data_IF_861475541442
#
_entry.id   IF_861475541442
#
_cell.length_a   1.000
_cell.length_b   1.000
_cell.length_c   1.000
_cell.angle_alpha   90.00
_cell.angle_beta   90.00
_cell.angle_gamma   90.00
#
_symmetry.space_group_name_H-M   'P 1'
#
loop_
_entity.id
_entity.type
_entity.pdbx_description
1 polymer ?
#
# COMPACT_ATOMS: atom_id res chain seq x y z
N UNK A 1 -12.88 7.77 4.63
CA UNK A 1 -11.53 7.43 3.59
C UNK A 1 -11.83 6.67 2.89
N UNK A 2 -11.20 6.97 1.07
CA UNK A 2 -10.91 5.70 0.23
C UNK A 2 -9.80 5.29 0.63
N UNK A 3 -9.54 3.76 0.45
CA UNK A 3 -8.68 3.13 0.12
C UNK A 3 -8.40 2.39 -0.62
N UNK A 4 -7.60 2.97 -1.81
CA UNK A 4 -7.27 2.62 -3.10
C UNK A 4 -6.13 1.75 -3.10
N UNK A 5 -6.16 0.46 -3.47
CA UNK A 5 -5.37 -0.70 -4.14
C UNK A 5 -4.94 -0.59 -5.58
N UNK A 6 -3.52 -0.08 -5.76
CA UNK A 6 -2.96 -0.30 -6.88
C UNK A 6 -2.02 -1.78 -6.95
N UNK A 7 -2.43 -2.50 -7.47
CA UNK A 7 -1.46 -4.10 -7.68
C UNK A 7 -0.66 -3.73 -8.56
N UNK A 8 0.56 -4.81 -8.74
CA UNK A 8 1.42 -4.62 -9.55
C UNK A 8 0.99 -5.82 -10.66
N UNK A 9 1.47 -5.86 -11.80
CA UNK A 9 1.63 -6.51 -13.29
C UNK A 9 1.52 -8.13 -12.33
N UNK A 10 -0.11 -8.59 -12.51
CA UNK A 10 0.02 -10.10 -11.93
C UNK A 10 -2.04 -10.60 -11.94
N UNK A 11 -2.39 -11.65 -12.07
CA UNK A 11 -3.67 -11.73 -12.36
C UNK A 11 -4.51 -10.89 -10.74
N UNK A 12 -5.54 -10.64 -11.45
CA UNK A 12 -6.43 -10.52 -10.14
C UNK A 12 -7.04 -10.80 -8.91
N UNK A 13 -6.80 -12.20 -9.06
CA UNK A 13 -7.02 -13.00 -7.67
C UNK A 13 -6.69 -13.14 -7.36
N UNK A 14 -4.97 -12.78 -7.34
CA UNK A 14 -3.94 -12.09 -6.20
C UNK A 14 -4.35 -11.37 -5.43
N UNK A 15 -5.29 -10.10 -5.66
CA UNK A 15 -5.52 -9.09 -5.39
C UNK A 15 -6.55 -9.05 -4.82
N UNK A 16 -7.67 -10.01 -5.18
CA UNK A 16 -8.89 -10.12 -4.85
C UNK A 16 -8.61 -11.24 -3.81
N UNK A 17 -7.77 -11.98 -3.33
CA UNK A 17 -7.06 -12.77 -2.35
C UNK A 17 -6.74 -11.93 -1.34
N UNK A 18 -5.95 -10.63 -1.77
CA UNK A 18 -5.26 -10.07 -0.70
C UNK A 18 -6.12 -9.46 -0.07
N UNK A 19 -7.04 -9.07 -0.80
CA UNK A 19 -7.83 -7.69 -0.04
C UNK A 19 -9.08 -8.55 1.09
N UNK A 20 -9.45 -9.87 0.36
CA UNK A 20 -10.21 -10.65 1.56
C UNK A 20 -9.41 -10.91 2.72
N UNK A 21 -8.26 -11.33 2.27
CA UNK A 21 -7.63 -12.31 3.79
C UNK A 21 -7.79 -10.28 4.63
N UNK A 22 -7.34 -9.46 4.22
CA UNK A 22 -7.19 -8.26 5.18
C UNK A 22 -8.51 -8.03 5.75
N UNK A 23 -10.05 -8.45 4.80
CA UNK A 23 -10.94 -8.14 5.30
C UNK A 23 -11.89 -9.88 5.61
N UNK A 24 -11.02 -10.35 6.51
CA UNK A 24 -11.27 -11.57 7.32
C UNK A 24 -12.49 -12.02 6.38
N UNK A 25 -12.62 -12.39 4.98
CA UNK A 25 -13.74 -12.12 4.18
C UNK A 25 -15.20 -11.60 4.70
N UNK A 26 -15.28 -10.47 5.36
CA UNK A 26 -15.79 -9.38 5.76
C UNK A 26 -16.49 -8.67 4.32
N UNK A 27 -17.85 -9.04 3.82
CA UNK A 27 -18.56 -8.25 2.87
C UNK A 27 -18.82 -6.48 3.18
N UNK A 28 -18.92 -6.23 4.21
CA UNK A 28 -19.20 -5.34 4.81
C UNK A 28 -17.92 -4.27 4.57
N UNK A 29 -16.37 -5.03 4.79
CA UNK A 29 -14.96 -4.41 5.23
C UNK A 29 -14.83 -4.65 3.95
N UNK A 30 -14.67 -5.53 3.01
CA UNK A 30 -14.56 -5.14 1.30
C UNK A 30 -14.63 -4.22 0.26
N UNK A 31 -16.16 -3.44 0.79
CA UNK A 31 -16.73 -2.24 0.45
C UNK A 31 -15.70 -1.42 0.14
N UNK A 32 -15.10 -1.40 1.89
CA UNK A 32 -14.41 -0.05 1.82
C UNK A 32 -13.29 -0.07 0.58
N UNK A 33 -13.10 -0.71 -0.13
CA UNK A 33 -11.52 -0.76 -0.97
C UNK A 33 -12.00 -0.81 -2.63
N UNK A 34 -11.52 0.31 -2.99
CA UNK A 34 -11.37 0.34 -4.54
C UNK A 34 -10.27 -0.54 -5.03
N UNK A 35 -10.28 -1.03 -5.91
CA UNK A 35 -9.15 -1.49 -6.63
C UNK A 35 -8.80 -1.36 -8.19
N UNK A 36 -7.81 -0.51 -8.27
CA UNK A 36 -7.19 -0.13 -9.68
C UNK A 36 -6.77 -1.37 -10.58
N UNK A 37 -8.01 -1.33 -11.77
CA UNK A 37 -7.61 -2.20 -13.21
C UNK A 37 -6.35 -2.85 -13.42
N UNK A 38 -5.47 -2.73 -13.17
CA UNK A 38 -4.13 -3.13 -13.08
C UNK A 38 -3.98 -4.38 -14.50
N UNK A 39 -5.14 -5.11 -15.32
CA UNK A 39 -4.79 -5.53 -16.54
C UNK A 39 -5.04 -5.23 -17.44
N UNK A 40 -6.12 -3.79 -17.21
CA UNK A 40 -6.69 -3.35 -18.84
C UNK A 40 -5.77 -1.77 -18.69
N UNK A 41 -5.35 -1.54 -17.80
CA UNK A 41 -4.57 -0.04 -17.46
C UNK A 41 -2.70 -0.38 -17.17
N UNK A 42 -1.82 0.54 -17.18
CA UNK A 42 -0.94 -0.11 -16.89
C UNK A 42 -0.37 0.77 -15.42
N UNK A 43 -0.78 -0.57 -14.66
CA UNK A 43 0.07 -0.84 -12.93
C UNK A 43 0.56 1.03 -12.90
N UNK A 44 1.93 0.74 -13.52
CA UNK A 44 3.13 2.38 -13.01
C UNK A 44 2.34 3.62 -13.56
N UNK A 45 0.68 3.38 -14.16
CA UNK A 45 0.90 4.70 -15.11
C UNK A 45 0.19 5.54 -13.56
N UNK A 46 0.53 7.05 -13.24
CA UNK A 46 0.32 7.63 -12.19
C UNK A 46 -0.90 8.50 -13.01
N UNK A 47 -1.02 8.86 -14.33
CA UNK A 47 -2.40 9.52 -14.51
C UNK A 47 -3.19 8.75 -14.54
N UNK A 48 -3.42 7.58 -14.64
CA UNK A 48 -4.37 6.45 -15.43
C UNK A 48 -5.46 5.90 -13.67
N UNK A 49 -4.09 6.39 -12.95
CA UNK A 49 -4.54 5.74 -11.59
C UNK A 49 -5.23 6.80 -10.61
N UNK A 50 -4.37 8.04 -10.74
CA UNK A 50 -4.90 8.93 -10.94
C UNK A 50 -6.50 9.47 -10.79
N UNK A 51 -6.78 9.27 -12.41
CA UNK A 51 -8.12 9.42 -13.28
C UNK A 51 -9.02 8.46 -12.98
N UNK A 52 -8.50 7.39 -12.16
CA UNK A 52 -9.40 6.12 -11.83
C UNK A 52 -10.08 6.70 -10.06
N UNK A 53 -8.97 7.22 -9.56
CA UNK A 53 -9.52 8.05 -8.45
C UNK A 53 -10.19 8.78 -8.33
N UNK A 54 -10.31 9.41 -9.06
CA UNK A 54 -10.90 10.87 -9.33
C UNK A 54 -12.45 10.46 -9.57
N UNK A 55 -12.33 9.29 -10.71
CA UNK A 55 -13.59 9.17 -11.20
C UNK A 55 -14.59 7.96 -10.19
N UNK A 56 -13.83 8.02 -9.16
CA UNK A 56 -14.42 6.61 -8.10
C UNK A 56 -14.69 7.52 -6.48
N UNK A 57 -14.23 8.58 -6.42
CA UNK A 57 -14.77 9.75 -5.54
C UNK A 57 -15.06 11.50 -5.86
N UNK A 58 -16.74 11.72 -5.12
CA UNK A 58 -17.55 12.27 -5.14
C UNK A 58 -16.84 13.63 -5.20
N UNK A 59 -16.84 14.52 -6.36
CA UNK A 59 -16.25 16.11 -6.13
C UNK A 59 -16.47 16.93 -5.07
N UNK A 60 -17.57 16.40 -4.45
CA UNK A 60 -18.08 17.65 -2.70
C UNK A 60 -17.43 16.91 -1.84
N UNK A 61 -16.80 15.41 -2.05
CA UNK A 61 -16.25 14.77 -0.67
C UNK A 61 -14.74 15.40 0.02
N UNK A 62 -14.27 16.18 1.04
CA UNK A 62 -13.45 16.30 1.42
C UNK A 62 -12.62 14.90 1.92
N UNK A 63 -12.65 13.52 0.70
CA UNK A 63 -12.67 12.04 1.40
C UNK A 63 -10.82 12.33 1.42
N UNK A 64 -10.35 11.78 1.79
CA UNK A 64 -9.09 11.44 2.47
C UNK A 64 -8.77 10.08 1.80
N UNK A 65 -7.59 10.15 1.93
CA UNK A 65 -6.91 8.69 0.79
C UNK A 65 -6.02 7.93 1.06
N UNK A 66 -6.52 6.57 1.43
CA UNK A 66 -5.09 5.74 2.12
C UNK A 66 -4.01 4.88 0.57
N UNK A 67 -3.58 4.89 0.01
CA UNK A 67 -3.12 4.14 -1.23
C UNK A 67 -2.08 2.74 -0.59
N UNK A 68 -2.44 1.80 -1.15
CA UNK A 68 -2.12 0.18 -0.64
C UNK A 68 -1.60 -0.28 -2.07
N UNK A 69 -0.19 -0.19 -2.24
CA UNK A 69 0.28 -0.69 -3.36
C UNK A 69 1.15 -1.76 -3.59
N UNK A 70 0.99 -2.29 -4.97
CA UNK A 70 2.41 -3.30 -5.09
C UNK A 70 3.40 -3.22 -5.98
N UNK A 71 4.21 -4.04 -6.34
CA UNK A 71 5.30 -3.42 -7.17
C UNK A 71 5.34 -2.49 -7.95
N UNK A 72 5.15 -2.26 -9.37
CA UNK A 72 4.85 -1.98 -10.51
C UNK A 72 3.73 -0.41 -9.92
N UNK A 73 2.79 -0.98 -9.23
CA UNK A 73 1.61 -0.29 -8.93
C UNK A 73 2.14 0.94 -8.11
N UNK A 74 3.42 0.58 -7.33
CA UNK A 74 4.24 2.00 -6.33
C UNK A 74 4.40 3.14 -6.99
N UNK A 75 4.70 2.81 -8.16
CA UNK A 75 5.29 3.65 -9.54
C UNK A 75 4.17 4.83 -9.69
N UNK A 76 3.02 3.98 -9.71
CA UNK A 76 1.80 4.97 -10.40
C UNK A 76 1.25 5.15 -9.49
N UNK A 77 1.14 4.54 -8.24
CA UNK A 77 0.36 4.95 -6.92
C UNK A 77 0.95 6.37 -6.04
N UNK A 78 2.25 6.45 -6.25
CA UNK A 78 3.38 7.29 -5.77
C UNK A 78 3.01 8.96 -6.70
N UNK A 79 2.53 8.54 -7.79
CA UNK A 79 2.60 9.84 -9.03
C UNK A 79 1.37 10.49 -8.44
N UNK A 80 0.55 9.56 -8.43
CA UNK A 80 -1.16 9.94 -7.99
C UNK A 80 -0.86 10.41 -6.71
N UNK A 81 -0.70 9.80 -5.76
CA UNK A 81 -0.85 10.65 -4.93
C UNK A 81 -0.17 11.84 -4.49
N UNK A 82 1.01 12.37 -4.79
CA UNK A 82 1.54 13.68 -5.14
C UNK A 82 0.85 14.42 -5.89
N UNK A 83 0.37 14.13 -7.04
CA UNK A 83 -0.80 14.49 -7.58
C UNK A 83 -2.22 14.86 -6.99
N UNK A 84 -2.69 14.15 -6.17
CA UNK A 84 -3.97 14.30 -5.36
C UNK A 84 -3.75 15.58 -4.08
N UNK A 85 -2.06 15.55 -3.85
CA UNK A 85 -1.79 16.69 -2.81
C UNK A 85 -1.51 17.76 -3.32
N UNK A 86 -1.04 17.83 -4.67
CA UNK A 86 -1.05 19.00 -5.42
C UNK A 86 -2.49 19.74 -5.89
N UNK A 87 -3.47 18.81 -5.63
CA UNK A 87 -4.51 19.58 -6.00
C UNK A 87 -5.20 20.03 -4.37
N UNK A 88 -4.22 19.71 -3.38
CA UNK A 88 -4.70 20.59 -1.91
C UNK A 88 -5.81 19.40 -1.50
N UNK A 89 -5.91 17.94 -1.76
CA UNK A 89 -6.58 16.64 -1.39
C UNK A 89 -5.70 16.20 -0.12
N UNK A 90 -6.33 15.41 0.93
CA UNK A 90 -5.48 14.95 1.29
C UNK A 90 -5.60 13.49 1.33
N UNK A 91 -3.59 13.04 1.50
CA UNK A 91 -3.50 11.68 1.38
C UNK A 91 -3.44 11.24 2.29
N UNK A 92 -3.91 10.64 3.62
CA UNK A 92 -3.64 9.95 4.77
C UNK A 92 -2.22 9.10 4.97
N UNK A 93 -2.13 8.09 4.00
CA UNK A 93 -0.85 7.70 3.68
C UNK A 93 -0.78 6.57 2.20
N UNK A 94 0.71 6.03 2.01
CA UNK A 94 0.77 5.57 1.32
C UNK A 94 1.43 3.70 1.64
N UNK A 95 1.14 2.77 1.74
CA UNK A 95 1.87 1.66 1.96
C UNK A 95 2.58 0.95 0.84
N UNK A 96 3.65 1.18 0.45
CA UNK A 96 4.49 0.29 -0.64
C UNK A 96 4.60 -0.89 -0.35
N UNK A 97 4.53 -1.92 -1.14
CA UNK A 97 5.00 -3.54 -1.16
C UNK A 97 6.26 -3.22 -2.31
N UNK A 98 7.48 -3.71 -1.66
CA UNK A 98 8.37 -4.03 -2.69
C UNK A 98 8.20 -3.17 -3.64
N UNK A 99 8.13 -1.73 -4.12
CA UNK A 99 7.97 -0.98 -5.18
C UNK A 99 10.02 -0.53 -5.24
N UNK A 100 10.72 -1.26 -5.73
CA UNK A 100 11.73 -1.58 -6.32
C UNK A 100 12.20 -0.09 -6.95
N UNK A 101 13.33 0.32 -6.05
CA UNK A 101 13.75 1.68 -6.98
C UNK A 101 13.36 2.85 -6.97
N UNK A 102 11.79 2.78 -6.11
CA UNK A 102 11.18 4.15 -6.68
C UNK A 102 11.91 4.68 -5.12
N UNK A 103 12.56 6.10 -5.49
CA UNK A 103 12.04 7.34 -4.00
C UNK A 103 10.86 7.33 -3.99
N UNK A 104 10.40 7.13 -2.32
CA UNK A 104 9.70 7.55 -1.69
C UNK A 104 9.98 8.47 -1.25
N UNK A 105 8.96 10.11 -1.52
CA UNK A 105 9.25 11.08 -0.84
C UNK A 105 7.86 11.80 -1.01
N UNK A 106 7.20 12.45 0.18
CA UNK A 106 5.83 13.34 -0.17
C UNK A 106 5.56 14.02 1.48
N UNK A 107 4.87 14.57 1.20
CA UNK A 107 4.51 15.38 2.89
C UNK A 107 2.88 15.08 3.26
N UNK A 108 3.15 13.08 3.45
CA UNK A 108 2.17 12.37 4.13
C UNK A 108 3.32 11.13 4.57
N UNK A 109 2.36 10.51 5.63
CA UNK A 109 3.42 9.04 5.91
C UNK A 109 3.35 8.18 4.76
N UNK A 110 4.32 7.46 4.68
CA UNK A 110 4.74 6.28 3.87
C UNK A 110 5.57 4.69 4.69
N UNK A 111 4.63 4.04 4.21
CA UNK A 111 5.30 2.89 4.84
C UNK A 111 5.68 1.66 3.91
N UNK A 112 6.78 1.37 4.02
CA UNK A 112 7.92 0.12 3.13
C UNK A 112 7.03 -1.08 3.85
N UNK A 113 6.68 -1.98 2.77
CA UNK A 113 6.89 -3.33 3.34
C UNK A 113 7.57 -4.34 2.32
N UNK A 114 8.63 -5.04 2.86
CA UNK A 114 10.03 -5.78 1.51
C UNK A 114 9.34 -7.32 2.51
N UNK A 115 9.56 -8.35 0.64
CA UNK A 115 9.72 -9.45 1.45
C UNK A 115 10.79 -10.49 1.61
N UNK A 116 11.69 -9.15 1.83
CA UNK A 116 13.36 -9.60 3.00
C UNK A 116 13.98 -8.29 2.82
N UNK A 117 14.47 -9.03 4.17
CA UNK A 117 15.56 -7.58 4.80
C UNK A 117 16.57 -7.18 3.89
N UNK A 118 17.26 -7.64 2.76
CA UNK A 118 18.53 -6.79 1.76
C UNK A 118 17.31 -5.38 1.03
N UNK A 119 15.86 -6.32 0.49
CA UNK A 119 15.49 -4.99 -0.43
C UNK A 119 14.86 -3.79 0.80
N UNK A 120 14.89 -4.38 1.90
CA UNK A 120 13.98 -3.30 2.99
C UNK A 120 15.36 -2.05 3.58
N UNK A 121 16.37 -2.79 3.90
CA UNK A 121 17.44 -2.03 3.90
C UNK A 121 18.09 -1.06 2.63
N UNK A 122 18.14 -1.93 1.57
CA UNK A 122 18.79 -0.85 0.42
C UNK A 122 17.90 -0.07 0.18
N UNK A 123 15.99 -0.02 0.22
CA UNK A 123 15.23 0.87 -0.44
C UNK A 123 14.98 1.95 0.94
N UNK A 124 15.50 1.57 1.86
CA UNK A 124 15.31 2.62 3.19
C UNK A 124 16.32 3.99 2.74
N UNK A 125 17.70 3.68 1.63
CA UNK A 125 18.35 4.56 1.27
C UNK A 125 17.37 6.08 0.27
N UNK A 126 16.64 4.92 -0.47
CA UNK A 126 15.71 5.94 -1.60
C UNK A 126 14.25 6.53 -0.39
N UNK A 127 14.47 6.60 1.07
CA UNK A 127 13.83 7.47 1.81
C UNK A 127 13.21 6.36 2.77
N UNK A 128 13.08 6.01 3.60
CA UNK A 128 13.27 5.09 5.08
C UNK A 128 11.34 4.60 5.20
N UNK A 129 10.33 6.11 5.21
CA UNK A 129 9.20 5.82 5.41
C UNK A 129 9.21 6.18 6.97
N UNK A 130 7.81 5.88 7.69
CA UNK A 130 7.84 5.58 9.09
C UNK A 130 7.65 4.38 9.39
N UNK A 131 7.03 4.02 9.99
CA UNK A 131 6.91 2.38 10.32
C UNK A 131 6.80 1.62 8.95
N UNK A 132 7.81 0.24 9.05
CA UNK A 132 7.97 -0.46 7.57
C UNK A 132 7.97 -1.91 8.04
N UNK A 133 8.03 -2.86 7.22
CA UNK A 133 8.01 -3.97 7.15
C UNK A 133 8.86 -4.99 6.12
N UNK A 134 9.61 -6.10 7.01
CA UNK A 134 10.18 -6.71 5.93
C UNK A 134 10.20 -8.17 6.37
N UNK A 135 9.92 -9.08 5.27
CA UNK A 135 9.49 -10.58 5.66
C UNK A 135 10.88 -11.44 6.40
N UNK A 136 10.78 -12.06 6.89
CA UNK A 136 12.08 -13.20 7.81
C UNK A 136 11.04 -14.16 8.42
N UNK A 137 11.66 -15.42 7.67
CA UNK A 137 12.08 -15.94 6.55
C UNK A 137 12.07 -15.22 5.50
N UNK A 138 12.76 -14.86 4.22
CA UNK A 138 12.36 -14.06 3.21
C UNK A 138 11.54 -14.77 2.55
N UNK A 139 10.65 -14.26 1.68
CA UNK A 139 9.69 -14.41 0.79
C UNK A 139 9.51 -14.69 -0.63
N UNK A 140 9.21 -15.48 -1.74
CA UNK A 140 9.36 -14.95 -3.03
C UNK A 140 8.46 -13.36 -3.37
N UNK A 141 8.55 -12.11 -4.46
CA UNK A 141 8.07 -10.89 -4.37
C UNK A 141 6.48 -11.53 -4.34
N UNK A 142 5.96 -12.21 -4.98
CA UNK A 142 4.65 -12.11 -5.25
C UNK A 142 3.87 -13.36 -4.31
N UNK A 143 4.49 -14.08 -3.44
CA UNK A 143 3.98 -14.66 -2.20
C UNK A 143 3.73 -13.56 -0.64
N UNK A 144 4.35 -12.13 -0.80
CA UNK A 144 4.43 -11.11 0.03
C UNK A 144 2.96 -10.58 -0.11
N UNK A 145 2.52 -10.47 -1.21
CA UNK A 145 1.23 -9.63 -1.90
C UNK A 145 0.21 -10.99 -1.83
N UNK A 146 0.47 -12.23 -2.01
CA UNK A 146 -0.37 -13.41 -2.58
C UNK A 146 -0.80 -14.18 -1.04
N UNK A 147 -0.12 -13.42 0.05
CA UNK A 147 -0.22 -14.40 1.27
C UNK A 147 0.03 -13.73 2.60
N UNK A 148 -0.57 -12.28 2.92
CA UNK A 148 -0.22 -11.55 3.95
C UNK A 148 -0.55 -11.99 5.11
N UNK A 149 -1.23 -13.11 5.42
CA UNK A 149 -1.39 -13.81 6.97
C UNK A 149 -0.26 -14.91 6.88
N UNK A 150 0.24 -15.54 5.85
CA UNK A 150 1.45 -16.45 6.01
C UNK A 150 2.58 -15.92 5.90
N UNK A 151 2.71 -14.61 5.41
CA UNK A 151 4.35 -13.74 5.76
C UNK A 151 4.44 -13.51 6.81
N UNK A 152 5.17 -13.59 7.59
CA UNK A 152 5.93 -13.73 8.65
C UNK A 152 7.03 -12.50 8.17
N UNK A 153 6.96 -11.81 9.28
CA UNK A 153 8.35 -10.69 9.33
C UNK A 153 8.30 -9.75 10.56
N UNK A 154 9.03 -8.73 10.48
CA UNK A 154 9.73 -8.05 11.01
C UNK A 154 8.69 -6.39 10.95
N UNK A 155 7.99 -5.99 12.04
CA UNK A 155 7.84 -4.92 11.94
C UNK A 155 8.72 -3.61 12.58
N UNK A 156 9.13 -3.12 11.68
CA UNK A 156 10.14 -1.72 12.13
C UNK A 156 9.12 -0.95 12.97
N UNK A 157 9.38 -0.44 14.11
CA UNK A 157 8.62 1.41 14.26
C UNK A 157 9.59 2.00 14.07
N UNK A 158 9.35 3.46 13.83
CA UNK A 158 9.93 4.64 13.93
C UNK A 158 11.07 4.78 15.25
N UNK A 159 10.35 4.23 16.25
CA UNK A 159 11.39 4.05 17.23
C UNK A 159 12.59 3.35 17.51
N UNK A 160 12.79 2.11 16.38
CA UNK A 160 13.64 1.30 15.98
C UNK A 160 13.40 -0.21 16.60
N UNK A 161 12.32 -0.17 17.48
CA UNK A 161 12.12 -1.50 18.23
C UNK A 161 11.55 -2.11 17.10
N UNK A 162 11.71 -3.54 16.97
CA UNK A 162 11.30 -4.64 16.27
C UNK A 162 9.74 -5.31 17.21
N UNK A 163 9.00 -5.26 16.44
CA UNK A 163 7.69 -5.92 16.63
C UNK A 163 7.66 -7.24 15.88
N UNK A 164 7.87 -8.84 16.26
CA UNK A 164 6.93 -9.78 15.27
C UNK A 164 5.74 -9.85 14.75
N UNK A 165 5.79 -10.50 14.02
CA UNK A 165 4.51 -10.20 13.03
C UNK A 165 4.15 -10.56 11.15
N UNK A 166 2.76 -11.07 11.11
CA UNK A 166 2.24 -11.47 10.09
C UNK A 166 2.70 -10.00 9.20
N UNK A 167 2.65 -9.90 7.68
CA UNK A 167 2.12 -8.74 7.34
C UNK A 167 0.64 -8.23 7.21
N UNK A 168 -0.15 -9.22 7.55
CA UNK A 168 -1.32 -9.08 8.10
C UNK A 168 -2.23 -8.27 8.72
N UNK A 169 -1.18 -8.66 10.18
CA UNK A 169 -1.38 -7.89 11.36
C UNK A 169 -0.90 -6.53 10.98
N UNK A 170 0.56 -6.27 10.52
CA UNK A 170 1.08 -5.08 10.33
C UNK A 170 0.39 -3.97 9.62
N UNK A 171 -0.57 -4.53 8.22
CA UNK A 171 -1.55 -3.92 7.54
C UNK A 171 -2.70 -3.41 8.58
N UNK A 172 -3.38 -4.32 9.49
CA UNK A 172 -4.43 -4.21 10.08
C UNK A 172 -4.50 -3.02 10.82
N UNK A 173 -2.74 -3.12 11.75
CA UNK A 173 -2.25 -2.10 12.76
C UNK A 173 -2.68 -0.39 12.15
N UNK A 174 -1.77 -0.64 10.84
CA UNK A 174 -1.96 0.47 9.87
C UNK A 174 -3.80 1.35 9.57
N UNK A 175 -4.35 0.21 8.94
CA UNK A 175 -6.02 0.84 8.67
C UNK A 175 -6.56 1.23 9.68
N UNK A 176 -6.54 0.82 10.88
CA UNK A 176 -7.15 1.10 12.10
C UNK A 176 -6.68 2.62 12.59
N UNK A 177 -5.16 2.84 12.67
CA UNK A 177 -4.55 4.44 12.78
C UNK A 177 -5.21 4.96 11.77
N UNK A 178 -4.99 4.91 10.39
CA UNK A 178 -5.82 6.08 9.75
C UNK A 178 -6.86 6.18 9.38
N UNK A 179 -7.55 5.29 10.02
CA UNK A 179 -9.35 5.44 10.06
C UNK A 179 -9.82 6.18 11.28
N UNK A 180 -8.79 6.09 12.46
CA UNK A 180 -8.86 6.77 13.92
C UNK A 180 -8.42 8.15 13.83
N UNK A 181 -7.51 8.72 13.01
CA UNK A 181 -7.14 9.86 12.60
C UNK A 181 -7.89 10.86 11.93
N UNK A 182 -8.55 11.85 12.78
CA UNK A 182 -9.70 12.74 11.95
C UNK A 182 -8.95 13.77 10.82
#
# INVERSE_FOLDING_TARGET
MVKLICPGIHSPQLTDSFVQQLCQNSEENLKNFIIFPAQERQAYSAIDIFNFLESNVTLNSNSSVLFIAFSAGVVGAMGAALGWQMQKRKVKALIAFDGWGMPLAGNFPIHRVSHDYFTHWSSALLGAGEDSFYAEPSVKHLALWANPQATLGWWVKSSGCRVRCSTREFLTVLLKRYEEEL
#
